data_IF_431484299622
#
_entry.id   IF_431484299622
#
_cell.length_a   1.000
_cell.length_b   1.000
_cell.length_c   1.000
_cell.angle_alpha   90.00
_cell.angle_beta   90.00
_cell.angle_gamma   90.00
#
_symmetry.space_group_name_H-M   'P 1'
#
loop_
_entity.id
_entity.type
_entity.pdbx_description
1 polymer ?
#
# COMPACT_ATOMS: atom_id res chain seq x y z
N UNK A 1 -20.25 7.88 18.03
CA UNK A 1 -20.39 8.09 16.32
C UNK A 1 -20.95 7.13 15.77
N UNK A 2 -22.13 7.40 14.66
CA UNK A 2 -22.49 5.94 14.25
C UNK A 2 -21.98 5.70 13.21
N UNK A 3 -21.72 4.29 12.71
CA UNK A 3 -20.95 3.45 12.46
C UNK A 3 -21.07 4.30 10.89
N UNK A 4 -22.17 4.57 10.39
CA UNK A 4 -22.25 4.85 8.55
C UNK A 4 -21.60 6.92 8.22
N UNK A 5 -21.67 7.66 9.73
CA UNK A 5 -21.12 8.93 9.73
C UNK A 5 -19.39 8.37 9.68
N UNK A 6 -18.95 7.59 10.56
CA UNK A 6 -17.23 7.37 10.62
C UNK A 6 -17.06 6.77 9.32
N UNK A 7 -17.51 6.05 8.29
CA UNK A 7 -17.24 5.64 7.24
C UNK A 7 -17.49 6.93 6.08
N UNK A 8 -18.41 7.53 6.03
CA UNK A 8 -18.69 9.09 5.07
C UNK A 8 -17.54 9.78 5.25
N UNK A 9 -16.97 10.14 6.53
CA UNK A 9 -15.35 10.99 7.01
C UNK A 9 -14.30 9.78 6.50
N UNK A 10 -14.26 8.43 6.98
CA UNK A 10 -13.40 8.17 5.85
C UNK A 10 -13.22 8.04 4.52
N UNK A 11 -14.36 7.38 3.83
CA UNK A 11 -14.22 7.83 2.37
C UNK A 11 -14.02 9.06 2.03
N UNK A 12 -14.26 10.49 2.39
CA UNK A 12 -14.16 11.33 2.10
C UNK A 12 -12.18 11.97 2.82
N UNK A 13 -11.56 11.69 3.64
CA UNK A 13 -10.37 11.24 4.04
C UNK A 13 -9.81 10.66 2.62
N UNK A 14 -10.21 9.56 2.20
CA UNK A 14 -9.33 8.88 1.44
C UNK A 14 -9.97 10.04 -0.52
N UNK A 15 -10.55 9.89 -0.56
CA UNK A 15 -10.83 10.66 -1.49
C UNK A 15 -10.02 12.21 -1.77
N UNK A 16 -9.78 12.67 -0.75
CA UNK A 16 -8.53 14.25 -0.41
C UNK A 16 -7.77 13.72 -0.43
N UNK A 17 -7.15 12.02 0.39
CA UNK A 17 -5.67 12.09 0.25
C UNK A 17 -5.15 11.71 -1.28
N UNK A 18 -6.18 10.74 -1.90
CA UNK A 18 -6.13 10.96 -3.26
C UNK A 18 -6.06 11.73 -4.74
N UNK A 19 -6.91 13.10 -4.31
CA UNK A 19 -6.83 14.44 -4.91
C UNK A 19 -5.42 14.94 -4.35
N UNK A 20 -4.63 15.01 -3.40
CA UNK A 20 -3.76 15.48 -3.03
C UNK A 20 -2.69 15.08 -3.57
N UNK A 21 -2.49 13.40 -3.88
CA UNK A 21 -1.55 12.82 -4.94
C UNK A 21 -1.83 13.35 -6.09
N UNK A 22 -2.83 13.19 -6.38
CA UNK A 22 -2.86 13.39 -8.16
C UNK A 22 -2.44 14.62 -8.48
N UNK A 23 -2.92 15.49 -7.73
CA UNK A 23 -2.52 16.95 -7.87
C UNK A 23 -0.76 17.58 -7.59
N UNK A 24 -0.46 17.02 -6.86
CA UNK A 24 0.86 16.89 -6.67
C UNK A 24 1.61 15.79 -7.65
N UNK A 25 0.92 14.98 -8.43
CA UNK A 25 1.48 14.74 -9.22
C UNK A 25 1.75 15.33 -10.20
N UNK A 26 0.38 16.16 -11.20
CA UNK A 26 0.30 16.72 -12.14
C UNK A 26 1.16 18.36 -11.98
N UNK A 27 1.35 18.75 -10.98
CA UNK A 27 1.88 19.90 -10.78
C UNK A 27 3.51 20.25 -10.76
N UNK A 28 3.91 19.16 -9.87
CA UNK A 28 5.36 19.34 -9.31
C UNK A 28 5.82 17.63 -10.06
N UNK A 29 5.69 16.64 -9.95
CA UNK A 29 6.59 15.04 -10.46
C UNK A 29 6.13 15.08 -11.70
N UNK A 30 5.28 15.56 -12.67
CA UNK A 30 5.17 15.45 -14.21
C UNK A 30 6.17 16.75 -15.15
N UNK A 31 6.50 17.77 -14.14
CA UNK A 31 7.55 18.50 -14.77
C UNK A 31 8.52 17.60 -14.61
N UNK A 32 9.26 17.42 -13.53
CA UNK A 32 10.52 16.80 -13.73
C UNK A 32 10.95 15.91 -14.66
N UNK A 33 11.88 16.05 -14.78
CA UNK A 33 12.72 15.31 -15.75
C UNK A 33 13.21 13.79 -15.30
N UNK A 34 13.90 13.69 -14.41
CA UNK A 34 14.30 12.39 -13.58
C UNK A 34 12.89 11.76 -13.17
N UNK A 35 12.64 10.83 -13.71
CA UNK A 35 11.92 9.93 -13.41
C UNK A 35 12.13 9.10 -12.02
N UNK A 36 12.76 9.02 -11.71
CA UNK A 36 13.77 8.36 -10.57
C UNK A 36 12.98 9.01 -8.99
N UNK A 37 13.55 11.14 -9.89
CA UNK A 37 13.02 11.68 -8.25
C UNK A 37 11.92 11.74 -7.99
N UNK A 38 11.06 12.12 -9.38
CA UNK A 38 9.38 12.07 -9.52
C UNK A 38 8.75 11.20 -8.29
N UNK A 39 9.36 9.34 -9.11
CA UNK A 39 8.86 8.30 -8.42
C UNK A 39 9.11 8.53 -6.61
N UNK A 40 10.48 8.51 -6.22
CA UNK A 40 10.74 8.96 -4.43
C UNK A 40 10.37 10.25 -4.05
N UNK A 41 9.98 11.01 -4.92
CA UNK A 41 8.86 12.35 -4.18
C UNK A 41 7.22 11.84 -4.13
N UNK A 42 7.21 11.23 -4.83
CA UNK A 42 5.89 11.12 -4.90
C UNK A 42 5.59 10.16 -4.03
N UNK A 43 6.31 9.04 -3.02
CA UNK A 43 6.10 7.95 -2.53
C UNK A 43 6.75 8.91 -1.33
N UNK A 44 7.25 9.40 -1.20
CA UNK A 44 7.69 10.73 0.11
C UNK A 44 6.37 10.67 0.56
N UNK A 45 5.64 12.42 -0.32
CA UNK A 45 4.70 12.24 0.21
C UNK A 45 3.72 11.24 0.73
N UNK A 46 2.96 10.25 -0.02
CA UNK A 46 2.38 8.98 0.58
C UNK A 46 2.56 8.70 1.63
N UNK A 47 3.78 8.41 1.91
CA UNK A 47 4.00 7.65 3.11
C UNK A 47 4.16 8.56 4.14
N UNK A 48 4.24 10.26 3.90
CA UNK A 48 4.59 11.53 5.02
C UNK A 48 2.72 11.33 5.20
N UNK A 49 1.82 11.42 4.22
CA UNK A 49 0.52 11.46 4.69
C UNK A 49 0.14 10.62 5.41
N UNK A 50 0.22 9.31 4.97
CA UNK A 50 -0.28 7.83 6.10
C UNK A 50 0.55 7.92 7.25
N UNK A 51 1.42 8.39 7.68
CA UNK A 51 2.17 8.36 9.22
C UNK A 51 1.46 9.93 9.67
N UNK A 52 0.94 10.92 9.01
CA UNK A 52 0.72 11.88 9.66
C UNK A 52 -0.97 11.30 9.89
N UNK A 53 -1.69 11.02 9.32
CA UNK A 53 -2.97 10.07 9.70
C UNK A 53 -2.61 8.95 10.96
N UNK A 54 -1.71 8.71 10.52
CA UNK A 54 -1.22 7.43 12.03
C UNK A 54 -1.20 8.48 12.95
N UNK A 55 -0.53 9.19 12.93
CA UNK A 55 -0.10 10.40 14.49
C UNK A 55 -1.48 10.81 14.68
N UNK A 56 -2.20 11.32 13.61
CA UNK A 56 -3.31 11.92 14.33
C UNK A 56 -4.51 11.00 14.97
N UNK A 57 -4.45 9.78 14.25
CA UNK A 57 -4.78 8.71 15.43
C UNK A 57 -4.86 8.44 16.66
N UNK A 58 -3.27 8.55 17.54
CA UNK A 58 -3.04 8.52 17.97
C UNK A 58 -3.56 9.23 19.24
N UNK A 59 -4.08 10.79 18.53
CA UNK A 59 -3.79 12.00 19.78
C UNK A 59 -5.05 12.21 19.32
N UNK A 60 -5.93 11.91 18.45
CA UNK A 60 -7.51 11.95 18.16
C UNK A 60 -8.51 10.77 18.47
N UNK A 61 -9.07 10.78 19.24
CA UNK A 61 -10.39 9.77 19.98
C UNK A 61 -11.08 10.13 18.51
N UNK A 62 -11.61 10.97 17.74
CA UNK A 62 -12.62 10.75 16.25
C UNK A 62 -11.35 9.97 15.21
N UNK A 63 -10.49 10.29 14.94
CA UNK A 63 -9.20 10.10 13.90
C UNK A 63 -9.20 8.41 13.92
N UNK A 64 -8.94 8.29 15.34
CA UNK A 64 -9.11 6.31 15.65
C UNK A 64 -10.23 6.22 15.70
N UNK A 65 -11.52 6.69 15.88
CA UNK A 65 -13.27 5.66 15.86
C UNK A 65 -13.60 5.72 14.20
N UNK A 66 -12.88 6.82 13.51
CA UNK A 66 -12.97 6.88 12.01
C UNK A 66 -12.49 5.87 11.26
N UNK A 67 -10.89 5.58 11.84
CA UNK A 67 -10.19 4.49 10.86
C UNK A 67 -10.94 3.09 11.28
N UNK A 68 -10.92 3.33 13.06
CA UNK A 68 -11.60 1.50 13.42
C UNK A 68 -12.76 1.27 13.03
N UNK A 69 -13.58 1.89 12.61
CA UNK A 69 -15.15 1.90 12.79
C UNK A 69 -15.58 1.67 10.82
N UNK A 70 -14.93 2.64 10.17
CA UNK A 70 -14.81 2.80 8.92
C UNK A 70 -15.03 1.08 8.15
N UNK A 71 -14.45 0.25 8.43
CA UNK A 71 -14.00 -0.52 7.87
C UNK A 71 -15.21 -1.99 8.37
N UNK A 72 -15.51 -1.96 9.27
CA UNK A 72 -16.25 -3.08 9.71
C UNK A 72 -17.84 -2.61 10.43
N UNK A 73 -18.39 -1.86 9.97
CA UNK A 73 -20.19 -1.86 9.89
C UNK A 73 -20.43 -3.85 10.36
N UNK A 74 -20.01 -4.16 10.98
CA UNK A 74 -20.19 -5.65 10.85
C UNK A 74 -19.49 -6.64 12.26
N UNK A 75 -20.44 -6.16 13.35
CA UNK A 75 -20.68 -7.02 14.52
C UNK A 75 -19.45 -7.81 14.68
N UNK A 76 -18.08 -7.78 14.85
CA UNK A 76 -17.41 -8.86 15.44
C UNK A 76 -16.17 -7.71 15.91
N UNK A 77 -16.44 -7.81 17.32
CA UNK A 77 -15.37 -6.63 18.30
C UNK A 77 -13.93 -7.02 18.27
N UNK A 78 -13.41 -8.10 17.45
CA UNK A 78 -12.29 -8.62 17.97
C UNK A 78 -10.76 -8.62 16.84
N UNK A 79 -11.50 -8.07 15.74
CA UNK A 79 -10.16 -7.59 14.76
C UNK A 79 -10.23 -5.53 14.79
N UNK A 80 -9.40 -5.17 15.61
CA UNK A 80 -9.13 -3.55 15.26
C UNK A 80 -7.95 -3.65 14.18
N UNK A 81 -8.88 -3.36 13.37
CA UNK A 81 -7.76 -3.61 11.84
C UNK A 81 -8.24 -2.27 10.63
N UNK A 82 -8.37 -1.80 11.13
CA UNK A 82 -8.68 -0.49 10.06
C UNK A 82 -7.27 0.38 9.85
N UNK A 83 -6.50 0.10 9.82
CA UNK A 83 -5.15 0.67 8.62
C UNK A 83 -4.99 0.18 7.73
N UNK A 84 -5.51 -1.07 7.31
CA UNK A 84 -5.26 -2.38 5.80
C UNK A 84 -5.83 -1.05 5.22
N UNK A 85 -6.61 -0.32 4.81
CA UNK A 85 -7.17 0.57 3.50
C UNK A 85 -5.77 1.64 3.06
N UNK A 86 -5.52 2.41 4.18
CA UNK A 86 -4.40 3.46 4.18
C UNK A 86 -3.47 2.70 3.51
N UNK A 87 -2.71 1.49 4.19
CA UNK A 87 -1.54 0.57 3.62
C UNK A 87 -1.76 0.47 1.78
N UNK A 88 -2.72 0.19 1.42
CA UNK A 88 -3.14 0.60 0.03
C UNK A 88 -2.83 1.89 -0.87
N UNK A 89 -2.94 2.51 0.02
CA UNK A 89 -2.48 3.67 -0.88
C UNK A 89 -1.34 4.14 -1.61
N UNK A 90 -0.32 4.29 -0.79
CA UNK A 90 1.20 3.96 -1.60
C UNK A 90 1.19 3.00 -2.14
N UNK A 91 0.93 2.06 -2.24
CA UNK A 91 1.07 0.85 -3.29
C UNK A 91 0.16 1.43 -4.51
N UNK A 92 -1.06 1.67 -4.32
CA UNK A 92 -1.90 2.31 -5.92
C UNK A 92 -1.20 3.18 -6.81
N UNK A 93 -0.97 4.41 -5.53
CA UNK A 93 0.08 4.87 -6.14
C UNK A 93 1.14 4.83 -6.65
N UNK A 94 2.10 4.41 -6.51
CA UNK A 94 2.94 3.84 -7.13
C UNK A 94 3.20 3.02 -8.30
N UNK A 95 1.38 2.64 -8.53
CA UNK A 95 1.22 2.41 -10.14
C UNK A 95 0.99 3.76 -11.14
N UNK A 96 0.67 4.64 -10.38
CA UNK A 96 0.41 5.91 -10.89
C UNK A 96 1.48 6.79 -11.29
N UNK A 97 2.18 6.76 -10.65
CA UNK A 97 3.97 7.53 -10.81
C UNK A 97 4.56 6.58 -11.73
N UNK A 98 4.11 4.91 -11.87
CA UNK A 98 4.85 4.05 -12.88
C UNK A 98 4.73 4.75 -14.21
N UNK A 99 3.40 5.82 -14.23
CA UNK A 99 2.82 5.49 -15.88
C UNK A 99 2.23 4.38 -16.14
N UNK A 100 1.82 3.46 -16.00
CA UNK A 100 1.51 2.64 -15.81
C UNK A 100 0.23 2.07 -17.14
N UNK A 101 -0.53 3.25 -17.05
CA UNK A 101 -1.84 3.24 -17.78
C UNK A 101 -1.32 3.88 -18.93
N UNK A 102 -0.22 5.12 -18.96
CA UNK A 102 0.16 5.77 -20.41
C UNK A 102 0.65 4.75 -21.45
N UNK A 103 1.29 3.43 -20.76
CA UNK A 103 2.17 2.91 -21.39
C UNK A 103 1.25 1.36 -21.67
N UNK A 104 0.15 1.34 -21.45
CA UNK A 104 -0.96 0.76 -22.29
C UNK A 104 -1.75 0.11 -21.39
N UNK A 105 -1.57 -0.40 -19.98
CA UNK A 105 -2.20 -1.01 -19.09
C UNK A 105 -2.65 -2.25 -19.10
N UNK A 106 -3.27 -2.54 -18.72
CA UNK A 106 -3.78 -4.32 -19.89
C UNK A 106 -3.10 -4.81 -20.78
N UNK A 107 -2.44 -3.62 -21.61
CA UNK A 107 -1.83 -3.68 -23.11
C UNK A 107 -0.11 -3.50 -22.98
N UNK A 108 0.10 -3.51 -21.75
CA UNK A 108 1.41 -2.90 -21.40
C UNK A 108 2.25 -4.13 -21.62
N UNK A 109 3.64 -3.87 -21.90
CA UNK A 109 4.67 -4.82 -22.11
C UNK A 109 4.61 -6.25 -21.21
N UNK A 110 4.98 -7.00 -20.84
CA UNK A 110 5.66 -7.90 -19.64
C UNK A 110 6.22 -6.86 -18.68
N UNK A 111 7.37 -6.79 -19.04
CA UNK A 111 8.06 -6.27 -18.40
C UNK A 111 7.87 -4.69 -17.53
N UNK A 112 6.79 -4.31 -18.02
CA UNK A 112 6.15 -3.05 -16.88
C UNK A 112 4.59 -3.65 -16.40
N UNK A 113 4.35 -4.37 -16.51
CA UNK A 113 3.33 -5.30 -15.50
C UNK A 113 4.22 -6.38 -14.41
N UNK A 114 5.43 -6.39 -14.33
CA UNK A 114 6.54 -6.92 -13.50
C UNK A 114 6.71 -5.34 -12.53
N UNK A 115 6.58 -4.53 -13.41
CA UNK A 115 7.83 -3.74 -12.87
C UNK A 115 6.20 -3.21 -11.73
N UNK A 116 5.15 -3.06 -12.36
CA UNK A 116 3.93 -2.76 -11.70
C UNK A 116 3.72 -3.81 -10.09
N UNK A 117 3.29 -5.05 -10.72
CA UNK A 117 3.79 -5.78 -9.78
C UNK A 117 4.92 -5.69 -8.43
N UNK A 118 5.46 -5.77 -8.94
CA UNK A 118 7.04 -5.67 -7.91
C UNK A 118 6.51 -4.00 -7.04
N UNK A 119 6.47 -3.04 -7.53
CA UNK A 119 5.98 -1.90 -7.03
C UNK A 119 4.60 -1.48 -6.03
N UNK A 120 3.64 -2.40 -6.23
CA UNK A 120 2.47 -2.92 -5.64
C UNK A 120 2.73 -3.59 -4.04
N UNK A 121 3.70 -4.72 -4.33
CA UNK A 121 3.95 -5.42 -3.63
C UNK A 121 5.07 -5.11 -2.17
N UNK A 122 6.14 -4.65 -2.94
CA UNK A 122 7.14 -4.09 -2.47
C UNK A 122 6.49 -2.76 -1.57
N UNK A 123 5.73 -1.82 -2.28
CA UNK A 123 5.09 -0.77 -1.32
C UNK A 123 3.97 -0.81 -0.38
N UNK A 124 3.32 -2.03 -0.74
CA UNK A 124 2.53 -2.80 0.29
C UNK A 124 3.04 -2.84 1.36
N UNK A 125 4.08 -3.87 1.49
CA UNK A 125 4.97 -4.49 2.38
C UNK A 125 5.55 -3.46 3.10
N UNK A 126 6.15 -2.31 2.66
CA UNK A 126 7.03 -1.41 3.36
C UNK A 126 6.06 -0.37 3.60
N UNK A 127 4.63 -0.35 3.69
CA UNK A 127 3.48 0.28 3.94
C UNK A 127 3.55 -0.24 5.61
N UNK A 128 3.28 -1.24 5.63
CA UNK A 128 2.82 -2.54 6.77
C UNK A 128 4.40 -2.21 7.38
N UNK A 129 5.48 -2.64 7.10
CA UNK A 129 6.46 -2.68 8.05
C UNK A 129 6.77 -1.60 8.44
N UNK A 130 6.74 -0.20 7.99
CA UNK A 130 6.47 0.78 8.47
C UNK A 130 5.80 1.31 9.04
N UNK A 131 4.84 1.20 8.84
CA UNK A 131 3.90 1.63 10.22
C UNK A 131 3.52 0.73 11.83
N UNK A 132 4.32 -0.39 11.45
CA UNK A 132 4.30 -1.53 12.81
C UNK A 132 5.71 -0.87 13.36
N UNK A 133 6.84 -0.44 13.09
CA UNK A 133 7.79 0.45 13.34
C UNK A 133 8.28 1.54 13.82
N UNK A 134 6.71 2.16 13.18
CA UNK A 134 6.69 3.76 13.60
C UNK A 134 5.67 3.70 14.58
N UNK A 135 4.78 2.60 14.83
CA UNK A 135 3.80 2.16 15.91
C UNK A 135 4.78 2.43 17.18
N UNK A 136 5.77 0.80 17.02
CA UNK A 136 6.42 0.60 18.04
C UNK A 136 7.41 1.57 18.40
N UNK A 137 8.06 2.69 17.95
CA UNK A 137 8.92 3.99 18.02
C UNK A 137 7.74 4.32 19.06
N UNK A 138 7.05 4.95 18.15
CA UNK A 138 6.03 6.04 19.43
C UNK A 138 5.53 5.28 20.83
N UNK A 139 5.23 4.05 20.86
CA UNK A 139 5.44 3.16 21.87
C UNK A 139 6.72 3.76 23.17
N UNK A 140 7.50 4.46 22.68
CA UNK A 140 8.80 4.74 23.19
C UNK A 140 9.77 3.95 23.48
N UNK A 141 9.75 2.56 22.35
CA UNK A 141 10.74 1.66 22.60
C UNK A 141 12.06 1.73 21.39
N UNK A 142 13.30 1.68 21.32
CA UNK A 142 13.92 1.25 20.37
C UNK A 142 14.06 0.97 18.87
N UNK A 143 14.89 1.67 17.98
CA UNK A 143 14.51 0.89 17.03
C UNK A 143 15.40 -0.17 16.91
N UNK A 144 16.56 -0.64 18.08
CA UNK A 144 17.02 -1.44 18.14
C UNK A 144 16.30 -2.77 18.39
N UNK A 145 15.33 -2.25 19.66
CA UNK A 145 14.13 -3.55 20.05
C UNK A 145 13.17 -3.95 19.34
N UNK A 146 12.99 -3.12 17.92
CA UNK A 146 12.27 -3.19 16.70
C UNK A 146 12.84 -3.87 15.68
N UNK A 147 13.85 -3.54 15.90
CA UNK A 147 14.71 -4.59 14.72
C UNK A 147 14.67 -6.61 15.17
N UNK A 148 15.24 -6.31 16.58
CA UNK A 148 15.54 -7.96 17.02
C UNK A 148 13.83 -8.32 16.96
N UNK A 149 12.44 -7.44 17.49
CA UNK A 149 11.20 -8.03 17.76
C UNK A 149 10.86 -8.62 15.71
N UNK A 150 11.35 -7.25 14.83
CA UNK A 150 11.04 -8.03 13.18
C UNK A 150 11.62 -9.29 13.11
N UNK A 151 13.61 -9.49 13.82
CA UNK A 151 14.60 -10.46 13.47
C UNK A 151 13.35 -11.88 14.23
N UNK A 152 13.30 -11.94 15.27
CA UNK A 152 12.23 -13.14 16.13
C UNK A 152 11.03 -13.44 15.17
N UNK A 153 10.39 -12.60 14.98
CA UNK A 153 9.07 -12.12 14.07
C UNK A 153 9.36 -13.09 12.62
N UNK A 154 10.44 -12.91 11.84
CA UNK A 154 10.57 -13.54 10.85
C UNK A 154 11.17 -14.55 10.93
N UNK A 155 12.35 -15.29 12.09
CA UNK A 155 12.92 -16.35 12.68
C UNK A 155 11.47 -17.99 12.91
N UNK A 156 10.33 -16.99 13.39
CA UNK A 156 9.26 -17.43 14.19
C UNK A 156 8.17 -18.01 12.90
N UNK A 157 8.26 -17.66 11.92
CA UNK A 157 7.33 -18.08 10.54
C UNK A 157 8.41 -19.44 10.51
N UNK A 158 7.67 -20.12 10.61
CA UNK A 158 7.53 -21.73 10.23
C UNK A 158 8.35 -21.64 9.15
N UNK A 159 9.76 -22.64 8.12
CA UNK A 159 9.52 -22.74 6.84
C UNK A 159 8.89 -23.59 6.21
N UNK A 160 7.66 -24.11 6.85
CA UNK A 160 6.72 -24.48 5.44
C UNK A 160 5.69 -23.65 5.41
N UNK A 161 5.32 -22.41 5.95
CA UNK A 161 4.47 -21.45 6.21
C UNK A 161 4.92 -20.43 4.88
N UNK A 162 6.41 -20.12 5.10
CA UNK A 162 6.93 -19.05 4.43
C UNK A 162 7.04 -20.01 2.85
N UNK A 163 7.25 -21.50 2.81
CA UNK A 163 7.70 -21.97 1.86
C UNK A 163 6.02 -22.08 0.73
N UNK A 164 4.97 -22.31 1.54
CA UNK A 164 3.51 -22.24 1.58
C UNK A 164 3.63 -20.74 0.55
N UNK A 165 3.87 -19.89 0.65
CA UNK A 165 4.01 -18.57 0.62
C UNK A 165 4.42 -18.53 -0.92
N UNK A 166 6.23 -18.86 -0.79
CA UNK A 166 6.61 -18.64 -1.87
C UNK A 166 6.18 -19.28 -2.95
N UNK A 167 5.08 -20.80 -3.15
CA UNK A 167 4.88 -21.52 -4.27
C UNK A 167 3.72 -20.73 -4.35
N UNK A 168 2.85 -20.18 -3.55
CA UNK A 168 1.61 -19.36 -3.22
C UNK A 168 1.63 -17.66 -4.69
N UNK A 169 2.96 -17.16 -4.54
CA UNK A 169 3.43 -16.03 -5.08
C UNK A 169 3.58 -16.67 -6.21
N UNK A 170 4.34 -17.42 -6.64
CA UNK A 170 4.88 -18.35 -8.01
C UNK A 170 3.80 -18.55 -8.93
N UNK A 171 3.08 -19.40 -7.85
CA UNK A 171 1.37 -19.88 -8.86
C UNK A 171 0.39 -18.73 -9.23
N UNK A 172 0.49 -17.56 -8.53
CA UNK A 172 -0.13 -16.67 -8.48
C UNK A 172 0.51 -15.86 -10.24
N UNK A 173 1.84 -15.70 -9.65
CA UNK A 173 2.53 -14.73 -11.44
C UNK A 173 2.51 -15.90 -12.58
N UNK A 174 2.94 -17.27 -12.31
CA UNK A 174 2.47 -17.87 -13.13
C UNK A 174 1.18 -17.95 -14.13
N UNK A 175 0.18 -17.61 -13.45
CA UNK A 175 -1.05 -17.60 -14.01
C UNK A 175 -1.50 -16.38 -14.39
N UNK A 176 -0.81 -15.38 -13.85
CA UNK A 176 -0.92 -13.88 -14.68
C UNK A 176 -0.06 -13.91 -16.23
N UNK A 177 1.31 -14.77 -16.09
CA UNK A 177 1.81 -14.56 -17.01
C UNK A 177 1.45 -15.64 -18.08
N UNK A 178 0.75 -16.57 -17.88
CA UNK A 178 0.13 -17.75 -18.72
C UNK A 178 -1.30 -16.89 -19.64
N UNK A 179 -1.77 -16.01 -18.91
CA UNK A 179 -3.40 -15.20 -19.43
C UNK A 179 -2.64 -14.28 -20.18
N UNK A 180 -1.17 -13.38 -20.21
CA UNK A 180 -1.22 -12.49 -20.85
C UNK A 180 -0.35 -13.10 -22.21
N UNK A 181 0.36 -13.84 -22.36
CA UNK A 181 0.90 -14.76 -22.75
C UNK A 181 -0.07 -14.81 -23.80
N UNK A 182 -0.76 -16.06 -23.61
CA UNK A 182 -2.23 -16.47 -24.45
C UNK A 182 -3.21 -15.38 -24.71
N UNK A 183 -3.04 -13.96 -24.67
CA UNK A 183 -3.72 -12.92 -25.03
C UNK A 183 -3.26 -12.14 -26.22
N UNK A 184 -1.94 -12.02 -25.93
CA UNK A 184 -0.70 -11.47 -26.69
C UNK A 184 -1.22 -12.18 -28.26
N UNK A 185 -0.55 -12.94 -28.30
CA UNK A 185 -0.92 -13.99 -29.46
C UNK A 185 -1.94 -14.05 -30.41
N UNK A 186 -2.86 -13.63 -29.30
CA UNK A 186 -4.36 -13.70 -30.37
C UNK A 186 -4.74 -11.89 -30.82
N UNK A 187 -3.87 -11.63 -30.52
CA UNK A 187 -3.98 -9.74 -30.76
C UNK A 187 -2.92 -9.44 -32.28
N UNK A 188 -2.17 -10.72 -32.67
CA UNK A 188 -1.16 -10.55 -33.49
C UNK A 188 -1.21 -11.08 -34.78
N UNK A 189 -2.47 -12.05 -34.78
CA UNK A 189 -3.56 -13.03 -35.64
C UNK A 189 -4.55 -11.99 -36.00
#
# INVERSE_FOLDING_TARGET
MDGETASWIFYSGLLIYGLVLFAFKRLYLDTLESRVLSYMLGLVLAYGILAGVFLASRESLVVRTVLQEALWSGRTHTYRGAGFLLIIVPAVYSIFLLRFFEKGGKNAAWKEKVKMMGAVSINTVMALLGLLCFNYMLDGHSMEECRIVLEESFASIGWESGLLSIALMYFVFYIIKRDHFKHYDRRRK
#
